data_IF_966715055400
#
_entry.id   IF_966715055400
#
_cell.length_a   1.000
_cell.length_b   1.000
_cell.length_c   1.000
_cell.angle_alpha   90.00
_cell.angle_beta   90.00
_cell.angle_gamma   90.00
#
_symmetry.space_group_name_H-M   'P 1'
#
loop_
_entity.id
_entity.type
_entity.pdbx_description
1 polymer ?
#
# COMPACT_ATOMS: atom_id res chain seq x y z
N UNK A 1 -33.81 -50.78 -49.89
CA UNK A 1 -32.65 -51.20 -49.51
C UNK A 1 -31.01 -50.53 -50.31
N UNK A 2 -30.26 -49.20 -49.49
CA UNK A 2 -30.02 -48.93 -48.38
C UNK A 2 -29.33 -47.54 -48.57
N UNK A 3 -29.54 -46.82 -47.76
CA UNK A 3 -28.77 -45.72 -46.91
C UNK A 3 -28.54 -44.77 -47.59
N UNK A 4 -28.78 -43.82 -47.54
CA UNK A 4 -28.19 -42.41 -47.72
C UNK A 4 -27.32 -41.75 -46.45
N UNK A 5 -25.91 -42.02 -46.59
CA UNK A 5 -25.37 -41.32 -45.04
C UNK A 5 -25.18 -39.92 -45.29
N UNK A 6 -25.72 -38.78 -43.77
CA UNK A 6 -25.71 -37.76 -43.75
C UNK A 6 -24.96 -37.91 -42.40
N UNK A 7 -23.77 -36.98 -42.95
CA UNK A 7 -22.70 -36.27 -42.00
C UNK A 7 -23.32 -35.06 -41.64
N UNK A 8 -23.82 -35.17 -40.02
CA UNK A 8 -23.87 -33.96 -39.20
C UNK A 8 -22.53 -33.66 -38.86
N UNK A 9 -22.03 -32.83 -39.12
CA UNK A 9 -21.16 -32.06 -38.30
C UNK A 9 -21.66 -31.15 -37.21
N UNK A 10 -21.30 -31.38 -35.96
CA UNK A 10 -21.58 -30.53 -35.19
C UNK A 10 -20.61 -29.02 -35.08
N UNK A 11 -21.20 -27.98 -35.49
CA UNK A 11 -19.97 -26.29 -35.42
C UNK A 11 -20.39 -26.18 -33.69
N UNK A 12 -19.03 -26.59 -33.34
CA UNK A 12 -19.34 -25.81 -31.69
C UNK A 12 -19.27 -24.35 -31.72
N UNK A 13 -20.21 -23.33 -31.81
CA UNK A 13 -20.63 -22.26 -31.62
C UNK A 13 -20.05 -21.81 -29.99
N UNK A 14 -18.72 -20.97 -30.66
CA UNK A 14 -17.69 -20.41 -29.66
C UNK A 14 -18.56 -18.88 -29.28
N UNK A 15 -19.33 -18.45 -28.47
CA UNK A 15 -19.62 -16.82 -28.56
C UNK A 15 -18.03 -15.99 -27.80
N UNK A 16 -17.44 -15.81 -29.40
CA UNK A 16 -17.00 -14.74 -28.83
C UNK A 16 -17.56 -13.44 -28.83
N UNK A 17 -17.05 -13.07 -26.98
CA UNK A 17 -17.45 -11.55 -26.68
C UNK A 17 -16.47 -10.87 -27.60
N UNK A 18 -17.28 -9.78 -28.12
CA UNK A 18 -15.95 -8.69 -29.19
C UNK A 18 -15.89 -7.92 -27.95
N UNK A 19 -14.27 -7.54 -27.54
CA UNK A 19 -14.11 -6.56 -26.89
C UNK A 19 -14.41 -4.78 -27.11
N UNK A 20 -15.41 -4.34 -26.29
CA UNK A 20 -15.75 -3.27 -26.96
C UNK A 20 -14.54 -1.91 -26.79
N UNK A 21 -14.28 -1.06 -28.13
CA UNK A 21 -13.31 -0.06 -28.45
C UNK A 21 -12.87 0.37 -27.15
N UNK A 22 -12.03 0.46 -26.34
CA UNK A 22 -10.87 1.08 -24.97
C UNK A 22 -10.08 1.84 -25.44
N UNK A 23 -10.89 3.60 -25.52
CA UNK A 23 -9.74 4.67 -25.53
C UNK A 23 -8.54 4.48 -25.01
N UNK A 24 -7.59 4.61 -25.64
CA UNK A 24 -6.48 4.57 -24.77
C UNK A 24 -5.75 5.72 -23.71
N UNK A 25 -6.22 6.46 -23.49
CA UNK A 25 -6.69 7.66 -22.41
C UNK A 25 -7.60 7.41 -21.27
N UNK A 26 -8.16 6.44 -21.38
CA UNK A 26 -9.15 5.85 -20.29
C UNK A 26 -10.38 6.94 -20.26
N UNK A 27 -10.84 7.69 -21.67
CA UNK A 27 -11.77 8.69 -21.42
C UNK A 27 -13.61 8.37 -21.38
N UNK A 28 -13.02 6.67 -21.59
CA UNK A 28 -14.61 5.75 -21.36
C UNK A 28 -14.85 5.54 -19.84
N UNK A 29 -13.36 5.97 -19.07
CA UNK A 29 -13.94 5.27 -17.70
C UNK A 29 -15.01 5.93 -16.58
N UNK A 30 -15.78 5.44 -16.47
CA UNK A 30 -16.76 5.60 -15.11
C UNK A 30 -16.65 4.67 -14.00
N UNK A 31 -16.08 5.04 -12.81
CA UNK A 31 -16.27 4.43 -11.17
C UNK A 31 -17.27 3.91 -11.56
N UNK A 32 -16.63 2.17 -11.51
CA UNK A 32 -18.55 1.35 -11.00
C UNK A 32 -19.08 0.74 -12.14
N UNK A 33 -19.23 1.58 -13.76
CA UNK A 33 -19.74 1.22 -14.69
C UNK A 33 -18.96 0.04 -15.52
N UNK A 34 -17.41 0.75 -15.86
CA UNK A 34 -16.44 0.35 -16.68
C UNK A 34 -15.84 -0.90 -16.45
N UNK A 35 -16.23 -2.09 -17.29
CA UNK A 35 -15.40 -3.52 -17.68
C UNK A 35 -13.94 -2.91 -17.05
N UNK A 36 -13.39 -2.40 -18.08
CA UNK A 36 -11.91 -2.31 -18.85
C UNK A 36 -11.80 -0.93 -18.64
N UNK A 37 -10.19 -0.72 -18.34
CA UNK A 37 -9.59 0.18 -18.37
C UNK A 37 -7.79 -0.13 -18.66
N UNK A 38 -7.24 0.92 -19.20
CA UNK A 38 -6.14 0.81 -19.56
C UNK A 38 -5.00 1.27 -18.35
N UNK A 39 -4.11 0.35 -17.86
CA UNK A 39 -3.15 0.52 -16.53
C UNK A 39 -1.62 0.18 -17.17
N UNK A 40 -0.87 1.00 -16.68
CA UNK A 40 0.96 1.05 -16.97
C UNK A 40 1.18 -0.03 -16.36
N UNK A 41 1.93 -0.92 -17.04
CA UNK A 41 2.65 -1.73 -16.16
C UNK A 41 4.19 -1.72 -15.74
N UNK A 42 4.67 -2.01 -15.04
CA UNK A 42 6.02 -1.87 -14.54
C UNK A 42 7.36 -1.16 -15.38
N UNK A 43 7.18 -0.92 -16.89
CA UNK A 43 7.68 -0.67 -17.81
C UNK A 43 7.06 0.86 -18.48
N UNK A 44 5.88 0.87 -18.34
CA UNK A 44 4.91 1.80 -18.31
C UNK A 44 4.47 1.67 -19.77
N UNK A 45 4.54 0.59 -20.09
CA UNK A 45 3.45 -0.10 -21.13
C UNK A 45 1.76 0.08 -21.09
N UNK A 46 0.65 0.34 -21.89
CA UNK A 46 -0.40 0.41 -21.36
C UNK A 46 -0.99 -0.94 -21.59
N UNK A 47 -1.43 -1.78 -20.30
CA UNK A 47 -2.22 -2.98 -20.51
C UNK A 47 -3.56 -2.83 -20.02
N UNK A 48 -4.23 -3.60 -20.98
CA UNK A 48 -5.77 -3.35 -20.83
C UNK A 48 -6.20 -4.59 -19.48
N UNK A 49 -6.87 -3.82 -18.59
CA UNK A 49 -7.42 -4.67 -17.31
C UNK A 49 -8.54 -5.14 -17.60
N UNK A 50 -9.00 -6.02 -17.29
CA UNK A 50 -10.17 -6.45 -17.05
C UNK A 50 -10.75 -6.56 -15.21
N UNK A 51 -11.59 -5.83 -15.06
CA UNK A 51 -12.02 -5.19 -13.35
C UNK A 51 -12.81 -6.34 -13.30
N UNK A 52 -13.79 -7.19 -14.15
CA UNK A 52 -14.34 -8.08 -13.67
C UNK A 52 -14.45 -9.42 -14.56
N UNK A 53 -12.70 -9.28 -14.63
CA UNK A 53 -12.40 -10.93 -14.37
C UNK A 53 -12.68 -11.69 -12.99
N UNK A 54 -13.07 -13.16 -13.31
CA UNK A 54 -13.05 -13.68 -11.85
C UNK A 54 -11.82 -14.09 -11.54
N UNK A 55 -11.80 -14.46 -10.41
CA UNK A 55 -10.67 -14.67 -9.85
C UNK A 55 -10.26 -15.89 -10.49
N UNK A 56 -8.69 -16.13 -10.43
CA UNK A 56 -7.96 -17.21 -10.83
C UNK A 56 -7.65 -17.99 -9.69
N UNK A 57 -8.83 -19.16 -9.51
CA UNK A 57 -8.55 -19.95 -7.96
C UNK A 57 -7.50 -20.89 -8.20
N UNK A 58 -6.91 -21.22 -9.50
CA UNK A 58 -6.00 -22.12 -9.20
C UNK A 58 -5.06 -21.53 -9.13
N UNK A 59 -5.02 -20.19 -9.82
CA UNK A 59 -3.40 -19.37 -9.93
C UNK A 59 -3.11 -18.90 -8.17
N UNK A 60 -4.63 -18.64 -7.36
CA UNK A 60 -4.52 -18.16 -6.02
C UNK A 60 -4.26 -19.45 -5.24
N UNK A 61 -4.43 -20.70 -5.09
CA UNK A 61 -4.08 -21.36 -4.44
C UNK A 61 -2.97 -21.99 -4.69
N UNK A 62 -2.39 -21.78 -6.33
CA UNK A 62 -0.53 -22.45 -6.13
C UNK A 62 0.19 -21.11 -5.73
N UNK A 63 -0.28 -19.95 -4.82
CA UNK A 63 0.90 -19.22 -4.34
C UNK A 63 0.86 -19.37 -2.99
N UNK A 64 2.08 -18.88 -2.65
CA UNK A 64 2.77 -19.20 -1.22
C UNK A 64 3.16 -17.50 -0.77
N UNK A 65 2.79 -17.42 0.40
CA UNK A 65 2.83 -16.33 1.33
C UNK A 65 4.56 -15.61 1.36
N UNK A 66 5.29 -16.52 1.12
CA UNK A 66 6.57 -16.52 1.17
C UNK A 66 7.27 -15.39 -0.29
N UNK A 67 5.93 -15.66 -1.66
CA UNK A 67 6.36 -15.59 -2.70
C UNK A 67 5.74 -14.13 -3.41
N UNK A 68 5.25 -13.16 -2.74
CA UNK A 68 3.55 -12.23 -3.10
C UNK A 68 4.10 -11.39 -3.90
N UNK A 69 3.60 -11.18 -5.17
CA UNK A 69 3.50 -9.82 -5.85
C UNK A 69 2.04 -9.46 -5.85
N UNK A 70 1.91 -8.38 -5.50
CA UNK A 70 0.61 -7.30 -5.54
C UNK A 70 -0.97 -8.17 -5.67
N UNK A 71 -1.44 -7.79 -4.43
CA UNK A 71 -2.95 -8.35 -4.27
C UNK A 71 -3.75 -6.75 -5.23
N UNK A 72 -4.24 -7.04 -6.44
CA UNK A 72 -5.02 -6.54 -6.99
C UNK A 72 -6.14 -6.35 -6.80
N UNK A 73 -6.43 -5.17 -5.82
CA UNK A 73 -7.93 -4.92 -4.93
C UNK A 73 -9.12 -4.28 -5.80
N UNK A 74 -9.95 -5.39 -6.11
CA UNK A 74 -11.12 -5.23 -7.48
C UNK A 74 -12.29 -4.96 -6.86
N UNK A 75 -12.99 -4.00 -7.12
CA UNK A 75 -14.34 -4.15 -5.72
C UNK A 75 -14.92 -5.67 -5.49
N UNK A 76 -15.30 -6.28 -6.91
CA UNK A 76 -15.85 -7.38 -6.69
C UNK A 76 -14.77 -8.64 -6.11
N UNK A 77 -13.85 -8.40 -5.25
CA UNK A 77 -12.92 -9.26 -4.28
C UNK A 77 -12.79 -9.11 -2.85
N UNK A 78 -14.21 -8.79 -2.79
CA UNK A 78 -14.49 -8.54 -1.00
C UNK A 78 -14.13 -9.90 0.02
N UNK A 79 -14.14 -10.99 -0.57
CA UNK A 79 -14.00 -12.07 0.51
C UNK A 79 -12.76 -12.32 0.72
N UNK A 80 -11.57 -11.94 1.16
CA UNK A 80 -10.45 -11.84 1.49
C UNK A 80 -10.00 -12.13 3.06
N UNK A 81 -9.51 -13.17 3.52
CA UNK A 81 -9.54 -12.70 5.46
C UNK A 81 -8.43 -11.25 5.88
N UNK A 82 -9.45 -9.99 6.22
CA UNK A 82 -8.92 -9.14 6.56
C UNK A 82 -8.05 -8.89 7.75
N UNK A 83 -7.79 -9.76 8.38
CA UNK A 83 -7.11 -10.19 9.32
C UNK A 83 -5.53 -10.56 8.82
N UNK A 84 -5.67 -10.77 7.53
CA UNK A 84 -4.02 -10.87 7.07
C UNK A 84 -4.21 -9.99 5.67
N UNK A 85 -4.73 -8.50 5.60
CA UNK A 85 -4.00 -7.54 4.83
C UNK A 85 -3.21 -6.82 5.43
N UNK A 86 -2.21 -6.62 5.01
CA UNK A 86 -1.39 -5.10 5.68
C UNK A 86 -1.21 -4.63 4.15
N UNK A 87 -1.84 -3.45 4.26
CA UNK A 87 -1.61 -1.85 3.02
C UNK A 87 -0.54 -1.33 3.31
N UNK A 88 0.33 -1.06 2.28
CA UNK A 88 1.15 0.01 2.84
C UNK A 88 1.64 0.81 1.68
N UNK A 89 1.55 2.49 1.69
CA UNK A 89 1.65 3.14 1.05
C UNK A 89 2.79 3.98 1.33
N UNK A 90 3.23 4.85 0.00
CA UNK A 90 4.50 5.62 -0.08
C UNK A 90 3.85 6.82 -0.16
N UNK A 91 4.24 8.33 0.23
CA UNK A 91 4.11 9.35 -0.34
C UNK A 91 2.45 9.52 -0.55
N UNK A 92 2.22 10.41 -1.61
CA UNK A 92 0.82 9.84 -1.85
C UNK A 92 -0.13 8.64 -1.76
N UNK A 93 0.77 7.96 -2.12
CA UNK A 93 0.36 6.34 -1.59
C UNK A 93 -0.26 5.89 -0.36
N UNK A 94 0.59 6.50 0.44
CA UNK A 94 0.14 6.98 2.11
C UNK A 94 -1.34 6.97 2.04
N UNK A 95 -1.76 7.71 1.49
CA UNK A 95 -3.47 7.94 1.34
C UNK A 95 -4.39 7.63 0.18
N UNK A 96 -3.73 6.89 -0.29
CA UNK A 96 -4.58 6.13 -0.81
C UNK A 96 -4.47 5.10 -0.54
N UNK A 97 -3.86 4.11 0.10
CA UNK A 97 -4.14 2.98 1.06
C UNK A 97 -4.84 3.20 2.54
N UNK A 98 -4.85 4.18 2.61
CA UNK A 98 -5.36 5.36 3.95
C UNK A 98 -7.36 5.00 3.72
N UNK A 99 -7.47 5.57 2.36
CA UNK A 99 -8.68 5.46 2.09
C UNK A 99 -9.33 3.89 1.69
N UNK A 100 -8.06 3.23 0.73
CA UNK A 100 -8.43 1.88 0.18
C UNK A 100 -9.07 1.30 1.86
N UNK A 101 -8.64 0.87 2.62
CA UNK A 101 -8.44 0.47 3.95
C UNK A 101 -10.19 1.02 4.59
N UNK A 102 -10.49 1.95 4.09
CA UNK A 102 -12.09 2.62 4.94
C UNK A 102 -13.03 2.70 4.37
N UNK A 103 -12.68 2.40 2.70
CA UNK A 103 -13.72 2.04 1.90
C UNK A 103 -14.09 0.50 1.45
N UNK A 104 -13.01 -0.53 2.10
CA UNK A 104 -13.15 -2.01 1.86
C UNK A 104 -13.87 -1.76 2.84
N UNK A 105 -14.58 -3.29 2.11
CA UNK A 105 -15.75 -4.13 2.75
C UNK A 105 -15.30 -5.06 4.10
N UNK A 106 -13.54 -4.85 4.45
CA UNK A 106 -13.76 -4.96 5.86
C UNK A 106 -12.30 -4.13 6.20
N UNK A 107 -12.49 -4.01 7.62
CA UNK A 107 -10.96 -3.58 7.69
C UNK A 107 -9.62 -4.00 8.27
N UNK A 108 -8.97 -4.14 7.11
CA UNK A 108 -7.26 -4.46 6.88
C UNK A 108 -6.28 -4.49 8.30
N UNK A 109 -6.46 -5.76 8.80
CA UNK A 109 -5.41 -5.77 9.79
C UNK A 109 -4.19 -4.90 10.09
N UNK A 110 -3.27 -4.48 9.31
CA UNK A 110 -2.58 -3.22 9.06
C UNK A 110 -2.30 -2.24 8.18
N UNK A 111 -2.57 -1.03 8.03
CA UNK A 111 -2.01 -0.17 7.19
C UNK A 111 -0.59 0.61 7.52
N UNK A 112 0.32 0.88 6.58
CA UNK A 112 1.47 1.48 7.03
C UNK A 112 1.46 2.55 5.74
N UNK A 113 1.72 3.72 6.27
CA UNK A 113 1.84 5.51 5.73
C UNK A 113 3.48 5.00 5.74
N UNK A 114 4.58 5.52 4.17
CA UNK A 114 5.38 5.58 4.59
C UNK A 114 5.56 7.29 4.24
N UNK A 115 5.98 7.87 5.03
CA UNK A 115 6.23 9.21 4.76
C UNK A 115 5.43 9.99 4.06
N UNK A 116 3.82 10.36 4.65
CA UNK A 116 2.70 10.23 3.80
C UNK A 116 2.58 11.99 3.58
N UNK A 117 2.20 12.35 2.41
CA UNK A 117 2.43 13.28 1.48
C UNK A 117 1.94 14.37 2.40
N UNK A 118 2.77 15.38 2.33
CA UNK A 118 2.31 16.53 3.26
C UNK A 118 1.46 17.59 2.65
N UNK A 119 2.02 18.20 1.49
CA UNK A 119 0.72 19.50 0.87
C UNK A 119 -0.51 19.38 0.62
N UNK A 120 -1.36 20.19 1.39
CA UNK A 120 -2.84 20.23 1.31
C UNK A 120 -3.40 18.75 1.89
N UNK A 121 -2.57 17.91 2.83
CA UNK A 121 -2.89 16.45 3.51
C UNK A 121 -3.41 16.66 5.12
N UNK A 122 -2.84 17.94 5.64
CA UNK A 122 -2.89 17.72 6.86
C UNK A 122 -4.29 18.14 7.56
N UNK A 123 -5.48 18.79 6.35
CA UNK A 123 -6.36 18.92 7.15
C UNK A 123 -7.75 18.25 6.05
N UNK A 124 -6.82 17.48 5.37
CA UNK A 124 -7.69 16.42 4.04
C UNK A 124 -8.80 15.20 4.88
N UNK A 125 -9.64 15.54 4.55
CA UNK A 125 -10.92 14.04 5.58
C UNK A 125 -10.21 12.79 4.72
N UNK A 126 -9.64 12.65 3.66
CA UNK A 126 -8.93 11.67 2.27
C UNK A 126 -7.75 11.38 3.28
N UNK A 127 -6.71 12.26 3.90
CA UNK A 127 -5.57 11.66 4.36
C UNK A 127 -5.78 10.05 5.07
N UNK A 128 -4.55 9.87 5.39
CA UNK A 128 -4.41 8.89 6.04
C UNK A 128 -4.47 8.78 7.44
N UNK A 129 -5.53 8.18 8.51
CA UNK A 129 -5.70 8.39 9.36
C UNK A 129 -5.57 7.05 10.36
N UNK A 130 -6.42 6.61 11.73
CA UNK A 130 -6.40 5.70 12.87
C UNK A 130 -7.49 4.60 12.31
N UNK A 131 -8.30 5.45 11.49
CA UNK A 131 -9.26 4.74 11.23
C UNK A 131 -9.30 3.97 9.77
N UNK A 132 -8.02 4.02 8.68
CA UNK A 132 -7.59 3.45 7.81
C UNK A 132 -7.34 1.43 8.00
N UNK A 133 -7.04 1.13 9.37
CA UNK A 133 -7.03 -0.18 9.19
C UNK A 133 -7.23 -0.47 10.79
N UNK A 134 -7.27 -1.81 11.35
CA UNK A 134 -7.15 -2.00 12.61
C UNK A 134 -5.88 -1.39 13.79
N UNK A 135 -4.70 -1.14 12.50
CA UNK A 135 -3.75 -1.04 13.52
C UNK A 135 -3.09 -0.21 11.80
N UNK A 136 -2.67 1.18 12.51
CA UNK A 136 -2.29 2.13 11.20
C UNK A 136 -1.10 2.67 12.12
N UNK A 137 0.14 2.50 11.14
CA UNK A 137 1.37 3.00 11.24
C UNK A 137 2.00 4.52 10.67
N UNK A 138 2.80 5.41 10.65
CA UNK A 138 3.63 6.02 9.83
C UNK A 138 4.59 6.07 10.26
N UNK A 139 5.57 6.37 9.14
CA UNK A 139 6.87 6.52 9.51
C UNK A 139 7.64 7.58 8.39
N UNK A 140 7.55 8.41 9.30
CA UNK A 140 8.24 10.40 9.00
C UNK A 140 9.47 10.41 8.53
N UNK A 141 9.96 10.60 7.82
CA UNK A 141 11.49 11.03 7.12
C UNK A 141 11.82 12.41 6.59
N UNK A 142 10.44 13.41 5.95
CA UNK A 142 10.68 13.92 5.40
C UNK A 142 9.77 15.13 5.74
N UNK A 143 9.40 15.11 7.40
CA UNK A 143 8.78 15.75 7.72
C UNK A 143 8.68 17.89 7.59
N UNK A 144 7.38 17.92 7.33
CA UNK A 144 7.19 19.91 7.01
C UNK A 144 7.46 20.13 5.66
N UNK A 145 8.16 19.37 4.83
CA UNK A 145 8.43 19.49 3.75
C UNK A 145 7.76 18.71 2.38
N UNK A 146 8.14 17.58 2.00
CA UNK A 146 7.02 16.73 1.02
C UNK A 146 6.21 15.63 1.90
N UNK A 147 6.88 15.73 3.08
CA UNK A 147 6.29 14.53 4.24
C UNK A 147 4.97 15.51 5.26
N UNK A 148 3.88 14.90 5.47
CA UNK A 148 3.03 15.57 6.89
C UNK A 148 4.13 14.89 7.92
N UNK A 149 4.42 16.11 9.21
CA UNK A 149 4.92 16.08 10.83
C UNK A 149 3.86 15.45 11.31
N UNK A 150 2.48 16.42 11.27
CA UNK A 150 1.53 15.42 11.85
C UNK A 150 1.51 14.48 12.54
N UNK A 151 1.23 13.75 13.86
CA UNK A 151 0.92 12.39 13.83
C UNK A 151 -0.73 11.90 13.61
N UNK A 152 -0.51 11.08 12.51
CA UNK A 152 -2.04 10.57 11.85
C UNK A 152 -1.90 9.09 12.45
N UNK A 153 -0.98 8.49 12.64
CA UNK A 153 -1.30 7.22 12.70
C UNK A 153 -1.54 6.65 14.24
N UNK A 154 -1.94 5.34 14.44
CA UNK A 154 -2.08 4.82 16.00
C UNK A 154 -0.74 5.06 16.39
N UNK A 155 0.34 4.48 15.85
CA UNK A 155 1.89 4.61 16.01
C UNK A 155 2.39 5.50 14.71
N UNK A 156 3.25 6.81 14.94
CA UNK A 156 4.04 7.69 14.44
C UNK A 156 5.01 7.31 14.78
N UNK A 157 6.25 7.21 13.82
CA UNK A 157 7.21 6.78 13.97
C UNK A 157 8.29 8.09 13.31
N UNK A 158 9.26 8.93 13.73
CA UNK A 158 10.08 9.96 13.66
C UNK A 158 11.71 9.42 13.83
N UNK A 159 12.02 8.59 12.85
CA UNK A 159 13.50 8.47 12.88
C UNK A 159 14.29 9.29 12.10
N UNK A 160 15.34 9.86 13.09
CA UNK A 160 16.27 10.93 13.04
C UNK A 160 15.22 12.38 13.16
N UNK A 161 14.36 12.18 13.93
CA UNK A 161 13.34 13.45 13.95
C UNK A 161 12.49 13.63 12.93
N UNK A 162 12.10 12.54 12.44
CA UNK A 162 11.32 12.58 11.38
C UNK A 162 11.07 13.74 10.21
N UNK A 163 12.25 14.01 10.10
CA UNK A 163 12.43 15.00 9.35
C UNK A 163 13.87 15.25 7.65
N UNK A 164 13.93 16.15 6.95
CA UNK A 164 15.56 16.19 6.17
C UNK A 164 16.36 16.95 7.41
N UNK A 165 17.42 16.92 7.32
CA UNK A 165 18.21 15.85 6.17
C UNK A 165 17.84 14.20 7.54
N UNK A 166 17.50 13.51 6.44
CA UNK A 166 18.15 12.26 7.07
C UNK A 166 19.55 11.29 6.95
N UNK A 167 19.98 10.68 7.51
CA UNK A 167 21.50 10.23 7.48
C UNK A 167 21.91 9.46 6.29
N UNK A 168 22.80 10.61 5.36
CA UNK A 168 22.84 10.26 4.00
C UNK A 168 22.35 10.58 3.09
N UNK A 169 21.08 11.75 3.06
CA UNK A 169 20.80 12.26 2.22
C UNK A 169 21.07 13.92 2.26
N UNK A 170 21.02 14.42 1.40
CA UNK A 170 21.36 16.06 0.90
C UNK A 170 20.15 16.81 0.55
N UNK A 171 19.50 16.01 0.09
CA UNK A 171 18.00 16.65 -0.65
C UNK A 171 17.01 16.19 0.56
N UNK A 172 15.39 16.65 0.10
CA UNK A 172 14.14 16.79 1.08
C UNK A 172 13.35 15.32 0.17
N UNK A 173 13.90 14.98 -1.54
CA UNK A 173 13.58 13.93 -1.59
C UNK A 173 13.88 12.66 -1.83
N UNK A 174 16.06 13.40 -1.46
CA UNK A 174 16.21 12.02 -0.59
C UNK A 174 16.00 11.41 0.48
N UNK A 175 15.28 12.15 1.49
CA UNK A 175 14.70 11.89 3.15
C UNK A 175 13.20 11.63 2.76
N UNK A 176 12.34 12.13 2.06
CA UNK A 176 11.53 11.69 1.74
C UNK A 176 11.18 9.74 1.03
N UNK A 177 12.34 9.67 0.29
CA UNK A 177 12.88 8.74 -0.49
C UNK A 177 13.21 7.40 0.85
N UNK A 178 13.63 7.72 2.18
CA UNK A 178 14.03 7.34 2.93
C UNK A 178 13.25 6.10 3.68
N UNK A 179 11.99 6.84 3.37
CA UNK A 179 11.05 5.90 4.69
C UNK A 179 10.70 4.52 3.86
N UNK A 180 10.52 4.24 2.59
CA UNK A 180 10.49 2.92 2.09
C UNK A 180 11.79 2.16 2.33
N UNK A 181 13.11 2.42 2.36
CA UNK A 181 14.44 1.99 2.15
C UNK A 181 14.43 1.43 3.95
N UNK A 182 14.05 2.50 4.88
CA UNK A 182 13.73 1.81 6.25
C UNK A 182 12.56 0.98 6.40
N UNK A 183 11.27 1.10 5.59
CA UNK A 183 10.75 -0.19 5.96
C UNK A 183 11.29 -1.23 5.90
N UNK A 184 11.31 -1.72 4.18
CA UNK A 184 12.22 -2.52 3.53
C UNK A 184 13.59 -3.04 4.94
N UNK A 185 14.04 -2.26 5.24
CA UNK A 185 15.31 -2.84 6.47
C UNK A 185 13.94 -3.96 7.35
N UNK A 186 13.11 -3.13 8.31
CA UNK A 186 12.48 -3.30 9.32
C UNK A 186 12.22 -4.95 8.42
N UNK A 187 11.52 -5.20 7.13
CA UNK A 187 10.91 -6.28 7.16
C UNK A 187 11.91 -7.64 7.15
N UNK A 188 13.05 -7.15 6.57
CA UNK A 188 14.00 -8.03 6.69
C UNK A 188 14.90 -8.12 7.70
N UNK A 189 15.10 -7.11 8.45
CA UNK A 189 16.02 -7.38 10.04
C UNK A 189 15.19 -6.98 11.17
N UNK A 190 14.00 -6.35 11.03
CA UNK A 190 13.35 -5.95 12.58
C UNK A 190 14.11 -5.46 13.37
N UNK A 191 14.86 -4.93 13.53
CA UNK A 191 16.14 -3.66 14.21
C UNK A 191 16.04 -2.26 14.74
N UNK A 192 15.05 -1.78 14.16
CA UNK A 192 14.91 -0.27 14.20
C UNK A 192 13.81 -0.16 15.25
N UNK A 193 14.42 -0.16 16.40
CA UNK A 193 13.48 0.21 17.88
C UNK A 193 13.21 1.65 18.05
N UNK A 194 12.07 1.69 18.00
CA UNK A 194 11.41 3.34 18.48
C UNK A 194 11.76 3.18 19.95
N UNK A 195 11.46 4.28 20.42
CA UNK A 195 11.03 4.83 21.53
C UNK A 195 10.51 6.03 22.10
N UNK A 196 9.00 5.84 23.05
CA UNK A 196 7.59 6.70 22.96
C UNK A 196 8.17 7.92 23.65
N UNK A 197 7.86 8.56 23.28
CA UNK A 197 7.84 10.02 23.15
C UNK A 197 6.82 10.52 24.14
N UNK A 198 6.74 11.99 24.85
CA UNK A 198 5.31 12.51 25.15
C UNK A 198 4.74 13.26 24.19
N UNK A 199 5.57 13.43 23.10
CA UNK A 199 5.18 14.74 22.50
C UNK A 199 6.11 15.04 20.69
N UNK A 200 6.01 15.38 19.83
CA UNK A 200 6.58 15.55 18.55
C UNK A 200 7.59 16.29 18.84
N UNK A 201 8.04 16.96 20.09
CA UNK A 201 9.27 17.91 19.93
C UNK A 201 10.28 17.15 20.79
N UNK A 202 9.79 15.96 21.40
CA UNK A 202 10.76 15.13 22.01
C UNK A 202 11.26 14.17 21.08
N UNK A 203 10.19 13.43 19.67
CA UNK A 203 10.73 12.73 18.78
C UNK A 203 11.80 13.76 17.76
N UNK A 204 11.10 15.10 17.31
CA UNK A 204 12.45 15.58 16.68
C UNK A 204 13.94 15.47 17.14
N UNK A 205 13.89 15.68 18.27
CA UNK A 205 15.32 15.84 18.61
C UNK A 205 15.58 14.20 19.09
N UNK A 206 14.92 13.49 18.83
CA UNK A 206 15.46 11.96 19.45
C UNK A 206 15.34 11.83 20.72
N UNK A 207 15.21 12.40 21.62
CA UNK A 207 15.53 12.28 23.35
C UNK A 207 14.13 11.69 23.95
N UNK A 208 13.40 10.41 23.19
CA UNK A 208 12.45 9.64 23.62
C UNK A 208 13.01 8.41 24.79
N UNK A 209 12.50 8.66 25.85
CA UNK A 209 12.85 8.01 26.83
C UNK A 209 11.53 6.57 27.01
N UNK A 210 10.38 6.71 26.69
CA UNK A 210 9.44 5.53 27.11
C UNK A 210 9.53 4.25 26.08
N UNK A 211 8.06 3.55 26.75
CA UNK A 211 8.22 2.26 26.09
C UNK A 211 8.99 1.66 24.35
N UNK A 212 9.51 0.73 24.41
CA UNK A 212 9.64 0.40 22.89
C UNK A 212 8.43 -0.14 21.65
N UNK A 213 8.67 0.07 20.82
CA UNK A 213 8.03 -0.55 19.49
C UNK A 213 8.71 -0.70 18.40
N UNK A 214 9.19 -1.68 17.96
CA UNK A 214 9.61 -1.77 16.25
C UNK A 214 8.95 -1.14 15.82
N UNK A 215 9.65 0.02 15.10
CA UNK A 215 9.04 0.74 13.57
C UNK A 215 9.06 -0.23 12.20
N UNK A 216 7.97 -0.44 11.48
CA UNK A 216 8.07 -1.15 10.07
C UNK A 216 7.95 -2.66 10.68
N UNK A 217 8.37 -3.89 10.49
CA UNK A 217 8.50 -4.80 10.56
C UNK A 217 7.15 -5.95 9.23
N UNK A 218 7.20 -6.56 9.33
CA UNK A 218 6.36 -8.13 8.48
C UNK A 218 5.30 -8.42 9.71
N UNK A 219 4.90 -8.15 10.59
CA UNK A 219 4.06 -8.78 11.69
C UNK A 219 2.77 -7.78 11.17
N UNK A 220 1.58 -9.16 10.40
CA UNK A 220 0.56 -8.50 10.17
C UNK A 220 -0.09 -7.83 10.94
N UNK A 221 -0.35 -8.85 12.54
CA UNK A 221 -1.44 -8.17 13.46
C UNK A 221 -0.44 -7.39 14.38
N UNK A 222 0.19 -6.81 14.23
CA UNK A 222 1.00 -5.97 15.35
C UNK A 222 0.66 -4.88 15.65
N UNK A 223 0.74 -3.82 16.66
CA UNK A 223 -0.04 -3.37 17.70
C UNK A 223 0.83 -2.29 18.20
N UNK A 224 0.24 -1.19 18.47
CA UNK A 224 1.06 0.34 19.31
C UNK A 224 0.37 1.22 19.51
N UNK A 225 0.57 2.22 19.80
CA UNK A 225 -0.08 3.14 20.24
C UNK A 225 0.95 4.76 20.59
N UNK A 226 1.37 5.78 20.08
CA UNK A 226 1.65 6.95 20.45
C UNK A 226 3.19 7.46 19.40
N UNK A 227 3.27 8.12 19.68
CA UNK A 227 4.51 8.70 18.91
C UNK A 227 6.09 8.28 19.53
N UNK A 228 6.88 7.77 18.39
CA UNK A 228 8.43 7.30 18.56
C UNK A 228 9.26 7.43 18.03
N UNK A 229 10.31 8.31 19.03
CA UNK A 229 11.84 8.44 18.06
C UNK A 229 12.81 7.25 18.15
N UNK A 230 13.52 7.53 16.82
CA UNK A 230 14.76 6.70 16.78
C UNK A 230 16.05 7.24 16.13
N UNK A 231 16.87 6.31 16.04
CA UNK A 231 18.13 7.17 15.48
C UNK A 231 18.40 5.34 14.28
N UNK A 232 19.21 6.07 13.51
CA UNK A 232 19.03 5.15 11.61
C UNK A 232 20.32 5.50 11.75
N UNK A 233 21.35 4.25 11.18
CA UNK A 233 22.38 4.79 10.30
C UNK A 233 22.45 5.17 8.96
N UNK A 234 23.17 5.63 8.02
CA UNK A 234 23.53 6.12 6.87
C UNK A 234 23.52 5.31 5.44
N UNK A 235 23.78 3.78 6.16
CA UNK A 235 24.00 2.63 4.85
C UNK A 235 23.51 1.94 5.73
N UNK A 236 23.01 1.03 4.33
CA UNK A 236 21.84 -0.31 4.55
C UNK A 236 22.63 -0.77 5.55
N UNK A 237 21.81 -1.55 6.36
CA UNK A 237 20.83 -1.65 6.23
C UNK A 237 20.04 -0.78 7.43
N UNK A 238 20.78 0.60 7.59
CA UNK A 238 20.36 1.44 8.42
C UNK A 238 20.67 1.28 9.69
#
# INVERSE_FOLDING_TARGET
MKLALVFCGLIALCASHVIPSVPGDNSHYVEGESRYIWMPDGEGNPVLVDLQEPVNEMFLNSRNGANNQYWLFTRNNRGGNWNNVHLVGFSLGAHVVGVAGRQAGGRPSRVTGLDPAGPGWNTNNNALNRNSGRYVEAIHTDGRKLGIMTAIANADFYPNGGRHPQPGCTSSPCSHGRAPELFASTVGYNRHVGRRCVNLAEAEISACAGATLNMGNAIVNKNGNGIFGLRTANRWPF
#
